data_IF_148308727018
#
_entry.id   IF_148308727018
#
_cell.length_a   1.000
_cell.length_b   1.000
_cell.length_c   1.000
_cell.angle_alpha   90.00
_cell.angle_beta   90.00
_cell.angle_gamma   90.00
#
_symmetry.space_group_name_H-M   'P 1'
#
loop_
_entity.id
_entity.type
_entity.pdbx_description
1 polymer ?
#
# COMPACT_ATOMS: atom_id res chain seq x y z
N UNK A 1 14.61 0.76 -1.61
CA UNK A 1 14.06 1.73 -2.64
C UNK A 1 13.84 -0.01 -3.62
N UNK A 2 12.78 0.26 -4.39
CA UNK A 2 11.98 -1.07 -5.07
C UNK A 2 12.84 -0.73 -6.31
N UNK A 3 13.76 -1.74 -6.91
CA UNK A 3 14.44 -1.81 -8.11
C UNK A 3 13.74 -3.19 -9.09
N UNK A 4 13.88 -3.07 -10.34
CA UNK A 4 13.75 -3.91 -11.09
C UNK A 4 14.44 -4.26 -12.18
N UNK A 5 15.41 -5.89 -11.95
CA UNK A 5 15.75 -5.71 -13.21
C UNK A 5 15.45 -6.14 -14.14
N UNK A 6 16.05 -5.43 -15.63
CA UNK A 6 15.08 -6.05 -17.06
C UNK A 6 15.90 -6.88 -17.62
N UNK A 7 15.31 -7.81 -18.38
CA UNK A 7 15.68 -8.78 -19.20
C UNK A 7 15.48 -8.24 -20.34
N UNK A 8 17.25 -8.28 -21.20
CA UNK A 8 16.67 -8.26 -22.44
C UNK A 8 15.55 -9.05 -24.13
N UNK A 9 14.94 -8.17 -24.09
CA UNK A 9 13.73 -8.53 -24.67
C UNK A 9 12.69 -8.70 -23.94
N UNK A 10 12.49 -7.93 -23.17
CA UNK A 10 11.10 -7.90 -22.24
C UNK A 10 10.46 -6.44 -22.70
N UNK A 11 9.34 -6.21 -22.86
CA UNK A 11 8.55 -5.86 -23.17
C UNK A 11 8.19 -4.72 -21.94
N UNK A 12 8.59 -3.18 -22.09
CA UNK A 12 8.43 -1.59 -21.82
C UNK A 12 7.59 -1.91 -20.43
N UNK A 13 6.12 -2.33 -21.48
CA UNK A 13 5.16 -2.37 -20.79
C UNK A 13 5.34 -2.96 -19.30
N UNK A 14 5.57 -4.26 -19.68
CA UNK A 14 5.51 -5.15 -18.51
C UNK A 14 6.07 -4.49 -17.06
N UNK A 15 7.45 -4.62 -17.80
CA UNK A 15 8.30 -3.73 -16.55
C UNK A 15 7.81 -3.03 -16.08
N UNK A 16 6.86 -1.67 -16.50
CA UNK A 16 6.79 -0.56 -15.98
C UNK A 16 5.45 -1.26 -14.61
N UNK A 17 4.63 -2.28 -15.25
CA UNK A 17 3.65 -3.07 -14.60
C UNK A 17 4.28 -3.66 -13.42
N UNK A 18 5.50 -4.35 -13.11
CA UNK A 18 5.78 -4.82 -12.03
C UNK A 18 6.04 -3.84 -11.29
N UNK A 19 6.62 -2.59 -11.88
CA UNK A 19 7.62 -1.46 -10.55
C UNK A 19 6.24 -1.06 -9.81
N UNK A 20 5.03 -0.68 -10.68
CA UNK A 20 3.96 -0.32 -10.11
C UNK A 20 3.68 -0.84 -9.23
N UNK A 21 3.50 -2.16 -9.31
CA UNK A 21 2.95 -3.76 -8.15
C UNK A 21 4.02 -3.44 -7.09
N UNK A 22 5.18 -3.46 -7.68
CA UNK A 22 6.35 -3.61 -6.35
C UNK A 22 6.54 -1.94 -5.47
N UNK A 23 5.88 -1.01 -6.03
CA UNK A 23 5.80 0.09 -5.42
C UNK A 23 4.19 0.38 -4.60
N UNK A 24 3.38 -0.47 -4.97
CA UNK A 24 2.10 -0.49 -3.93
C UNK A 24 2.05 -1.56 -3.37
N UNK A 25 2.93 -1.94 -3.23
CA UNK A 25 3.43 -3.63 -2.17
C UNK A 25 4.05 -3.05 -0.76
N UNK A 26 5.18 -2.07 -1.19
CA UNK A 26 5.76 -1.26 -0.73
C UNK A 26 4.67 0.08 0.14
N UNK A 27 3.89 0.01 -0.11
CA UNK A 27 3.16 1.26 0.19
C UNK A 27 3.51 2.71 -0.03
N UNK A 28 4.90 2.91 -0.54
CA UNK A 28 5.54 3.64 -0.59
C UNK A 28 4.90 5.77 -0.73
N UNK A 29 3.49 5.01 -2.05
CA UNK A 29 2.73 6.78 -2.20
C UNK A 29 1.70 6.79 -0.69
N UNK A 30 1.61 5.99 -0.19
CA UNK A 30 0.38 5.61 0.41
C UNK A 30 1.44 6.68 1.92
N UNK A 31 2.27 5.95 1.90
CA UNK A 31 3.24 6.81 2.99
C UNK A 31 3.61 8.26 2.72
N UNK A 32 4.37 8.75 1.76
CA UNK A 32 4.19 9.94 1.14
C UNK A 32 3.27 11.01 1.57
N UNK A 33 1.74 10.44 1.01
CA UNK A 33 0.69 11.24 0.93
C UNK A 33 0.23 11.51 2.48
N UNK A 34 0.69 10.12 3.58
CA UNK A 34 0.53 10.08 4.97
C UNK A 34 1.51 11.50 5.41
N UNK A 35 2.73 11.63 4.99
CA UNK A 35 4.18 12.16 5.47
C UNK A 35 3.79 13.10 5.50
N UNK A 36 3.07 13.59 3.82
CA UNK A 36 2.78 14.93 3.30
C UNK A 36 2.58 16.41 4.55
N UNK A 37 1.95 16.34 6.13
CA UNK A 37 1.39 17.36 6.41
C UNK A 37 1.70 16.40 7.98
N UNK A 38 2.31 17.63 9.02
CA UNK A 38 2.27 16.69 10.09
C UNK A 38 0.50 16.55 10.93
N UNK A 39 0.21 15.01 11.75
CA UNK A 39 -0.56 14.69 12.26
C UNK A 39 -0.30 14.34 13.34
N UNK A 40 -1.19 14.82 14.19
CA UNK A 40 -0.91 14.62 15.76
C UNK A 40 -0.99 13.52 16.47
N UNK A 41 -0.07 13.11 17.06
CA UNK A 41 -0.29 11.59 17.44
C UNK A 41 -1.55 10.57 17.92
N UNK A 42 -2.35 11.60 18.47
CA UNK A 42 -3.98 11.01 19.01
C UNK A 42 -4.73 11.02 17.25
N UNK A 43 -4.43 11.81 16.61
CA UNK A 43 -5.13 11.57 15.17
C UNK A 43 -4.69 10.15 14.37
N UNK A 44 -3.02 10.37 14.41
CA UNK A 44 -2.40 8.73 13.84
C UNK A 44 -3.57 7.34 14.68
N UNK A 45 -2.92 7.68 15.70
CA UNK A 45 -3.77 6.19 16.40
C UNK A 45 -5.11 6.09 16.10
N UNK A 46 -6.40 7.17 15.78
CA UNK A 46 -7.29 7.18 15.51
C UNK A 46 -7.62 6.43 14.14
N UNK A 47 -7.03 6.95 13.53
CA UNK A 47 -6.84 6.57 11.88
C UNK A 47 -6.30 5.15 12.13
N UNK A 48 -5.37 4.63 12.48
CA UNK A 48 -4.94 3.09 12.79
C UNK A 48 -6.17 2.06 13.19
N UNK A 49 -6.92 2.95 14.43
CA UNK A 49 -8.18 1.93 14.97
C UNK A 49 -9.21 1.90 13.86
N UNK A 50 -9.21 2.96 13.54
CA UNK A 50 -10.32 2.78 11.93
C UNK A 50 -10.23 2.21 11.08
N UNK A 51 -9.38 2.03 10.17
CA UNK A 51 -8.55 0.93 9.60
C UNK A 51 -8.66 -0.48 10.13
N UNK A 52 -7.76 -0.73 11.52
CA UNK A 52 -7.97 -1.80 11.86
C UNK A 52 -9.57 -2.45 12.12
N UNK A 53 -10.12 -1.83 12.37
CA UNK A 53 -12.12 -2.01 12.90
C UNK A 53 -12.85 -2.31 11.57
N UNK A 54 -12.37 -1.17 10.56
CA UNK A 54 -13.33 -1.72 9.22
C UNK A 54 -12.51 -3.17 8.57
N UNK A 55 -11.59 -3.76 8.95
CA UNK A 55 -10.71 -4.68 7.86
C UNK A 55 -11.04 -5.64 8.77
N UNK A 56 -11.23 -5.74 10.19
CA UNK A 56 -11.86 -6.79 11.14
C UNK A 56 -13.30 -6.91 11.01
N UNK A 57 -14.09 -6.45 10.49
CA UNK A 57 -15.50 -6.53 9.99
C UNK A 57 -15.44 -7.14 9.02
N UNK A 58 -14.33 -6.51 7.76
CA UNK A 58 -14.57 -6.88 6.50
C UNK A 58 -14.39 -8.75 6.55
N UNK A 59 -13.00 -8.97 7.46
CA UNK A 59 -12.47 -10.88 7.90
C UNK A 59 -13.70 -11.35 8.24
N UNK A 60 -14.80 -11.01 9.45
CA UNK A 60 -15.53 -11.72 9.88
C UNK A 60 -16.70 -11.78 9.11
N UNK A 61 -16.83 -11.03 8.10
CA UNK A 61 -18.23 -11.04 7.41
C UNK A 61 -18.22 -11.84 5.93
N UNK A 62 -16.74 -12.38 6.03
CA UNK A 62 -16.51 -13.36 4.50
C UNK A 62 -15.97 -14.27 5.36
N UNK A 63 -15.95 -14.46 6.70
CA UNK A 63 -15.18 -15.73 7.67
C UNK A 63 -15.79 -16.71 7.32
N UNK A 64 -17.49 -17.56 6.85
CA UNK A 64 -18.50 -17.97 6.88
C UNK A 64 -19.13 -18.09 5.35
N UNK A 65 -18.47 -17.40 4.52
CA UNK A 65 -19.01 -17.97 2.97
C UNK A 65 -17.38 -18.41 2.25
#
# INVERSE_FOLDING_TARGET
MPEIRIRKGEPLDRALRRLKKRLDRENVIKDARNNRYYEKPSMRKRRKMKVAKFTQMLKTRYADA
#
